data_IF_157264774520
#
_entry.id   IF_157264774520
#
_cell.length_a   1.000
_cell.length_b   1.000
_cell.length_c   1.000
_cell.angle_alpha   90.00
_cell.angle_beta   90.00
_cell.angle_gamma   90.00
#
_symmetry.space_group_name_H-M   'P 1'
#
loop_
_entity.id
_entity.type
_entity.pdbx_description
1 polymer ?
#
# COMPACT_ATOMS: atom_id res chain seq x y z
N UNK A 1 21.52 13.21 5.15
CA UNK A 1 20.65 11.89 5.45
C UNK A 1 20.27 11.69 4.24
N UNK A 2 20.30 10.89 3.55
CA UNK A 2 19.49 9.45 2.42
C UNK A 2 17.97 9.79 2.62
N UNK A 3 17.30 9.43 1.92
CA UNK A 3 15.93 9.08 1.42
C UNK A 3 15.95 7.85 2.78
N UNK A 4 16.62 6.41 2.39
CA UNK A 4 16.42 5.40 2.80
C UNK A 4 16.82 5.26 4.14
N UNK A 5 17.96 6.31 4.63
CA UNK A 5 17.90 6.80 5.78
C UNK A 5 17.20 7.11 7.03
N UNK A 6 15.93 7.95 5.94
CA UNK A 6 15.57 9.08 6.54
C UNK A 6 13.71 7.41 6.97
N UNK A 7 13.86 6.73 5.94
CA UNK A 7 12.39 5.67 5.40
C UNK A 7 13.04 4.74 6.88
N UNK A 8 14.09 4.33 7.00
CA UNK A 8 14.41 3.20 7.99
C UNK A 8 14.38 4.13 9.38
N UNK A 9 14.61 4.93 9.79
CA UNK A 9 14.01 6.07 11.01
C UNK A 9 12.84 5.97 11.16
N UNK A 10 11.72 6.07 10.27
CA UNK A 10 10.68 6.15 10.09
C UNK A 10 9.71 4.94 10.43
N UNK A 11 10.39 3.62 9.99
CA UNK A 11 9.78 2.61 10.14
C UNK A 11 10.09 1.92 11.60
N UNK A 12 11.57 2.93 12.00
CA UNK A 12 12.52 2.27 13.70
C UNK A 12 11.08 2.74 14.32
N UNK A 13 10.70 3.86 13.99
CA UNK A 13 10.11 4.97 15.19
C UNK A 13 8.09 4.34 15.39
N UNK A 14 7.88 3.91 14.08
CA UNK A 14 6.48 3.03 13.85
C UNK A 14 6.66 1.75 14.30
N UNK A 15 7.58 0.84 14.06
CA UNK A 15 7.30 -0.34 14.99
C UNK A 15 8.07 -0.80 15.68
N UNK A 16 9.11 -0.37 16.16
CA UNK A 16 10.02 -0.48 17.09
C UNK A 16 9.78 0.39 18.65
N UNK A 17 10.05 1.73 18.67
CA UNK A 17 10.19 2.42 19.36
C UNK A 17 8.61 2.87 20.25
N UNK A 18 7.63 2.52 19.28
CA UNK A 18 6.29 2.95 19.37
C UNK A 18 5.59 1.59 19.98
N UNK A 19 6.35 0.41 21.01
CA UNK A 19 6.34 -0.20 21.74
C UNK A 19 6.85 -0.01 23.10
N UNK A 20 7.56 1.17 22.75
CA UNK A 20 7.49 1.88 24.52
C UNK A 20 7.28 3.61 24.42
N UNK A 21 6.28 3.54 24.11
CA UNK A 21 5.52 4.74 24.46
C UNK A 21 4.91 4.85 25.68
N UNK A 22 5.28 6.29 26.64
CA UNK A 22 4.51 6.31 27.69
C UNK A 22 3.00 5.76 27.94
N UNK A 23 2.48 5.40 28.84
CA UNK A 23 0.70 5.78 29.07
C UNK A 23 0.43 7.42 28.79
N UNK A 24 0.87 8.01 29.22
CA UNK A 24 1.07 9.42 29.45
C UNK A 24 0.83 10.12 27.70
N UNK A 25 1.48 9.51 26.83
CA UNK A 25 1.63 10.57 25.69
C UNK A 25 1.77 8.93 24.65
N UNK A 26 0.17 8.08 24.50
CA UNK A 26 0.05 6.79 23.67
C UNK A 26 0.56 7.19 22.23
N UNK A 27 1.05 6.35 21.44
CA UNK A 27 1.48 6.50 19.83
C UNK A 27 2.38 7.90 19.39
N UNK A 28 2.74 8.34 20.65
CA UNK A 28 4.00 9.58 20.19
C UNK A 28 5.02 8.99 19.34
N UNK A 29 5.74 7.95 19.03
CA UNK A 29 6.35 7.71 17.70
C UNK A 29 5.67 7.25 16.47
N UNK A 30 4.31 7.13 16.74
CA UNK A 30 3.85 7.01 15.65
C UNK A 30 3.43 7.53 14.78
N UNK A 31 3.13 9.13 15.49
CA UNK A 31 2.68 10.51 15.04
C UNK A 31 3.87 11.18 14.64
N UNK A 32 5.01 10.50 15.26
CA UNK A 32 6.53 11.21 14.98
C UNK A 32 6.76 10.73 13.22
N UNK A 33 6.54 9.09 13.19
CA UNK A 33 7.09 8.11 12.05
C UNK A 33 6.30 8.84 11.01
N UNK A 34 4.90 9.00 11.02
CA UNK A 34 3.85 9.51 10.27
C UNK A 34 4.48 10.94 9.58
N UNK A 35 4.73 12.10 10.29
CA UNK A 35 5.36 13.00 10.01
C UNK A 35 6.48 12.92 8.74
N UNK A 36 7.52 12.09 9.59
CA UNK A 36 8.47 11.41 8.62
C UNK A 36 8.28 11.11 7.35
N UNK A 37 7.29 10.26 6.90
CA UNK A 37 6.68 9.67 6.30
C UNK A 37 6.27 10.53 5.12
N UNK A 38 5.31 11.52 5.38
CA UNK A 38 4.98 12.40 4.70
C UNK A 38 5.87 14.04 4.31
N UNK A 39 7.14 14.27 5.12
CA UNK A 39 7.90 14.54 4.80
C UNK A 39 9.19 13.97 3.18
N UNK A 40 8.69 12.61 3.40
CA UNK A 40 9.59 11.90 2.39
C UNK A 40 9.06 12.00 0.83
N UNK A 41 7.48 12.76 0.86
CA UNK A 41 6.96 12.66 -0.40
C UNK A 41 8.29 13.42 -1.26
N UNK A 42 8.10 14.63 -0.98
CA UNK A 42 9.26 15.69 -1.33
C UNK A 42 10.67 15.48 -1.60
N UNK A 43 11.09 14.31 -1.18
CA UNK A 43 12.38 14.27 -1.37
C UNK A 43 12.96 13.53 -2.69
N UNK A 44 13.53 13.80 -3.46
CA UNK A 44 14.33 13.58 -4.44
C UNK A 44 14.86 12.39 -4.43
N UNK A 45 14.55 10.74 -5.01
CA UNK A 45 15.28 10.03 -4.78
C UNK A 45 16.46 10.11 -5.80
N UNK A 46 17.22 9.96 -5.87
CA UNK A 46 18.61 9.64 -6.65
C UNK A 46 18.12 8.85 -7.57
N UNK A 47 18.25 8.98 -9.09
CA UNK A 47 17.72 8.43 -10.29
C UNK A 47 18.82 6.80 -10.18
N UNK A 48 20.18 7.06 -9.86
CA UNK A 48 21.20 6.10 -10.22
C UNK A 48 21.33 4.31 -9.31
N UNK A 49 20.07 3.96 -9.27
CA UNK A 49 19.86 2.45 -9.15
C UNK A 49 19.95 1.46 -10.06
N UNK A 50 20.92 1.19 -10.59
CA UNK A 50 21.62 0.49 -11.38
C UNK A 50 20.53 -0.93 -11.37
N UNK A 51 20.08 -1.56 -10.42
CA UNK A 51 19.53 -2.54 -9.89
C UNK A 51 18.28 -2.49 -10.22
N UNK A 52 17.50 -1.30 -10.18
CA UNK A 52 15.90 -0.83 -9.81
C UNK A 52 15.22 -0.76 -11.53
N UNK A 53 16.41 -0.36 -12.36
CA UNK A 53 16.39 -0.55 -14.13
C UNK A 53 15.41 -1.42 -14.49
N UNK A 54 16.36 -2.69 -14.01
CA UNK A 54 16.16 -4.39 -14.79
C UNK A 54 14.48 -4.63 -14.20
N UNK A 55 14.49 -4.43 -13.17
CA UNK A 55 13.16 -4.69 -12.10
C UNK A 55 11.95 -3.86 -12.96
N UNK A 56 11.83 -2.86 -12.99
CA UNK A 56 10.90 -1.85 -13.56
C UNK A 56 10.87 -1.54 -14.67
N UNK A 57 11.95 -1.82 -15.74
CA UNK A 57 11.63 -1.86 -17.12
C UNK A 57 9.91 -2.20 -17.61
N UNK A 58 9.25 -3.32 -16.99
CA UNK A 58 8.13 -4.39 -17.52
C UNK A 58 6.98 -3.58 -16.65
N UNK A 59 7.26 -2.75 -15.76
CA UNK A 59 5.97 -1.90 -15.59
C UNK A 59 5.25 -0.76 -16.27
N UNK A 60 4.14 -1.19 -17.47
CA UNK A 60 3.62 -0.35 -17.90
C UNK A 60 2.96 0.90 -16.71
N UNK A 61 3.13 2.10 -16.78
CA UNK A 61 2.55 2.47 -16.08
C UNK A 61 1.97 3.99 -16.70
N UNK A 62 1.28 4.72 -16.92
CA UNK A 62 0.76 5.79 -17.42
C UNK A 62 0.71 7.18 -16.78
N UNK A 63 0.68 8.23 -16.97
CA UNK A 63 0.90 9.57 -15.95
C UNK A 63 -0.78 10.53 -16.61
N UNK A 64 -1.47 10.83 -15.44
CA UNK A 64 -2.29 11.66 -16.16
C UNK A 64 -2.36 13.25 -15.44
N UNK A 65 -2.61 14.38 -16.03
CA UNK A 65 -2.02 15.68 -15.78
C UNK A 65 -2.36 15.95 -14.40
N UNK A 66 -1.34 16.94 -14.25
CA UNK A 66 -1.15 18.04 -12.87
C UNK A 66 -1.82 17.09 -11.77
N UNK A 67 -1.88 16.08 -11.12
CA UNK A 67 -2.73 15.78 -9.89
C UNK A 67 -1.88 14.68 -9.13
N UNK A 68 -0.91 13.88 -9.29
CA UNK A 68 -0.42 12.86 -8.74
C UNK A 68 -0.92 11.60 -8.28
N UNK A 69 -2.20 11.44 -9.71
CA UNK A 69 -2.44 10.42 -9.84
C UNK A 69 -2.32 9.52 -11.30
N UNK A 70 -2.06 8.53 -11.02
CA UNK A 70 -1.61 7.17 -12.07
C UNK A 70 -2.85 6.74 -11.91
N UNK A 71 -3.08 6.26 -13.77
CA UNK A 71 -4.35 6.13 -14.36
C UNK A 71 -3.73 5.23 -15.90
N UNK A 72 -4.78 4.19 -16.03
CA UNK A 72 -4.38 3.16 -17.44
C UNK A 72 -5.35 4.26 -18.47
N UNK A 73 -4.57 4.16 -19.90
CA UNK A 73 -5.18 4.62 -21.33
C UNK A 73 -5.13 2.95 -21.08
N UNK A 74 -6.59 2.29 -21.90
CA UNK A 74 -6.17 1.35 -22.75
C UNK A 74 -6.49 2.40 -24.03
N UNK A 75 -5.54 2.37 -25.15
CA UNK A 75 -5.15 2.32 -26.17
C UNK A 75 -3.47 3.16 -26.59
N UNK A 76 -3.32 1.85 -27.73
CA UNK A 76 -2.24 2.12 -28.40
C UNK A 76 -1.22 3.33 -29.17
N UNK A 77 -2.02 4.20 -29.06
CA UNK A 77 -2.14 5.35 -29.84
C UNK A 77 -1.77 6.59 -28.99
N UNK A 78 -1.62 6.46 -28.06
CA UNK A 78 -1.06 8.04 -26.82
C UNK A 78 -0.61 7.53 -25.67
N UNK A 79 -0.49 6.64 -25.38
CA UNK A 79 0.84 5.85 -24.12
C UNK A 79 2.01 6.66 -24.23
N UNK A 80 2.26 7.90 -23.88
CA UNK A 80 3.18 8.30 -22.88
C UNK A 80 4.26 6.78 -22.32
N UNK A 81 5.10 6.21 -22.24
CA UNK A 81 5.54 4.99 -21.27
C UNK A 81 6.20 5.79 -20.47
N UNK A 82 6.25 6.05 -19.35
CA UNK A 82 6.20 6.85 -17.99
C UNK A 82 7.95 6.57 -17.94
N UNK A 83 8.82 7.36 -17.85
CA UNK A 83 10.22 6.88 -17.37
C UNK A 83 10.43 6.07 -16.00
N UNK A 84 11.22 5.42 -16.14
CA UNK A 84 11.95 4.38 -14.70
C UNK A 84 11.46 5.57 -13.95
N UNK A 85 11.83 6.84 -13.50
CA UNK A 85 11.94 7.54 -12.16
C UNK A 85 10.54 7.76 -11.69
N UNK A 86 9.71 7.63 -13.00
CA UNK A 86 8.28 8.29 -12.79
C UNK A 86 7.47 6.82 -12.17
N UNK A 87 7.54 5.86 -12.34
CA UNK A 87 7.34 4.49 -11.50
C UNK A 87 7.41 3.97 -10.21
N UNK A 88 9.06 4.29 -10.48
CA UNK A 88 9.81 4.53 -9.10
C UNK A 88 9.37 5.51 -7.91
N UNK A 89 8.70 6.22 -8.36
CA UNK A 89 8.05 7.72 -7.59
C UNK A 89 6.78 6.91 -7.19
N UNK A 90 5.98 6.26 -8.12
CA UNK A 90 4.48 5.86 -8.14
C UNK A 90 4.94 4.66 -6.87
N UNK A 91 5.70 3.92 -6.64
CA UNK A 91 5.90 2.70 -5.61
C UNK A 91 6.09 3.07 -4.65
N UNK A 92 7.28 4.46 -4.37
CA UNK A 92 7.34 4.47 -3.21
C UNK A 92 5.68 5.48 -2.52
N UNK A 93 5.50 6.18 -3.22
CA UNK A 93 4.04 6.98 -2.64
C UNK A 93 2.73 6.00 -2.08
N UNK A 94 3.07 4.61 -2.74
CA UNK A 94 2.02 3.60 -2.30
C UNK A 94 2.64 3.01 -1.05
N UNK A 95 3.51 2.73 -1.17
CA UNK A 95 4.39 2.27 0.32
C UNK A 95 4.38 3.49 1.44
N UNK A 96 4.57 4.53 1.46
CA UNK A 96 4.49 5.33 1.81
C UNK A 96 2.82 5.95 2.98
N UNK A 97 2.27 5.89 1.66
CA UNK A 97 0.64 5.99 1.47
C UNK A 97 0.39 4.68 2.77
N UNK A 98 0.58 3.05 2.28
CA UNK A 98 0.44 2.00 3.22
C UNK A 98 0.92 2.55 4.68
N UNK A 99 2.18 2.94 5.01
CA UNK A 99 3.03 3.28 6.34
C UNK A 99 1.83 3.99 7.14
N UNK A 100 1.55 4.95 6.81
CA UNK A 100 0.68 6.44 6.97
C UNK A 100 -1.10 5.22 7.45
N UNK A 101 -1.55 4.73 6.72
CA UNK A 101 -2.73 4.24 6.91
C UNK A 101 -2.40 3.35 7.72
N UNK A 102 -1.52 2.25 8.10
CA UNK A 102 -1.08 1.55 9.04
C UNK A 102 -1.45 2.45 9.96
N UNK A 103 -0.93 3.52 10.42
CA UNK A 103 -0.67 4.39 11.60
C UNK A 103 -1.98 5.06 11.87
N UNK A 104 -2.49 5.32 11.26
CA UNK A 104 -4.24 5.52 11.47
C UNK A 104 -4.93 4.17 12.12
N UNK A 105 -4.99 3.15 11.39
CA UNK A 105 -5.71 2.13 12.09
C UNK A 105 -5.02 1.63 13.37
N UNK A 106 -4.00 1.82 13.80
CA UNK A 106 -3.15 1.59 15.03
C UNK A 106 -3.62 2.77 16.03
N UNK A 107 -3.59 4.39 15.94
CA UNK A 107 -3.96 5.20 16.59
C UNK A 107 -5.72 5.28 16.56
N UNK A 108 -6.55 4.28 16.31
CA UNK A 108 -7.90 4.28 16.48
C UNK A 108 -8.61 4.73 15.61
N UNK A 109 -7.92 5.92 14.47
CA UNK A 109 -8.17 6.63 13.51
C UNK A 109 -8.91 5.87 12.25
N UNK A 110 -9.62 4.93 12.33
CA UNK A 110 -9.84 3.95 11.62
C UNK A 110 -10.52 3.81 10.34
N UNK A 111 -11.16 4.61 10.81
CA UNK A 111 -11.87 5.14 9.35
C UNK A 111 -11.30 5.88 8.19
N UNK A 112 -10.20 7.05 8.78
CA UNK A 112 -9.36 7.39 7.64
C UNK A 112 -8.07 6.71 7.41
N UNK A 113 -7.63 5.33 8.32
CA UNK A 113 -7.04 4.43 7.87
C UNK A 113 -7.89 3.27 6.77
N UNK A 114 -8.91 3.21 6.94
CA UNK A 114 -9.80 2.15 5.81
C UNK A 114 -9.97 3.10 4.74
N UNK A 115 -9.96 4.53 4.36
CA UNK A 115 -10.19 4.87 3.37
C UNK A 115 -8.72 5.44 2.97
N UNK A 116 -7.92 5.04 3.39
CA UNK A 116 -6.61 5.44 2.56
C UNK A 116 -6.28 4.07 1.85
N UNK A 117 -6.59 3.06 2.85
CA UNK A 117 -6.22 1.64 2.34
C UNK A 117 -6.89 1.12 1.19
N UNK A 118 -8.39 1.70 1.25
CA UNK A 118 -8.80 1.80 -0.40
C UNK A 118 -8.71 2.67 -1.13
N UNK A 119 -8.33 3.94 -1.48
CA UNK A 119 -7.27 4.56 -2.28
C UNK A 119 -6.36 4.04 -2.54
N UNK A 120 -5.47 3.61 -2.26
CA UNK A 120 -4.01 2.36 -2.87
C UNK A 120 -4.81 1.42 -3.36
N UNK A 121 -5.30 0.56 -2.94
CA UNK A 121 -5.78 -0.55 -3.93
C UNK A 121 -6.97 -0.22 -4.90
N UNK A 122 -7.64 0.74 -4.68
CA UNK A 122 -7.94 1.13 -6.37
C UNK A 122 -6.99 1.54 -7.47
N UNK A 123 -6.11 2.12 -6.64
CA UNK A 123 -4.74 2.73 -7.45
C UNK A 123 -3.89 1.44 -7.94
N UNK A 124 -4.09 0.89 -7.41
CA UNK A 124 -2.92 -0.63 -7.74
C UNK A 124 -3.53 -1.29 -8.69
N UNK A 125 -5.23 -1.34 -8.67
CA UNK A 125 -6.05 -2.10 -9.59
C UNK A 125 -6.07 -2.20 -10.74
N UNK A 126 -5.86 -0.66 -11.16
CA UNK A 126 -5.84 0.12 -12.03
C UNK A 126 -4.59 0.35 -12.85
N UNK A 127 -3.80 -0.31 -11.83
CA UNK A 127 -2.19 -0.78 -12.88
C UNK A 127 -1.78 -2.21 -13.43
N UNK A 128 -0.65 -2.42 -13.99
CA UNK A 128 -0.74 -3.36 -14.93
C UNK A 128 0.10 -4.55 -14.02
N UNK A 129 -0.29 -6.11 -13.78
CA UNK A 129 0.18 -6.98 -12.39
C UNK A 129 1.29 -7.03 -12.59
N UNK A 130 2.36 -6.14 -11.49
CA UNK A 130 3.25 -6.62 -11.12
C UNK A 130 3.63 -7.73 -9.89
N UNK A 131 4.68 -8.30 -9.61
CA UNK A 131 5.06 -8.88 -8.27
C UNK A 131 4.84 -8.13 -7.08
N UNK A 132 5.41 -7.20 -7.02
CA UNK A 132 5.51 -6.19 -6.09
C UNK A 132 4.07 -5.39 -5.45
N UNK A 133 3.20 -5.08 -6.93
CA UNK A 133 2.28 -4.87 -6.47
C UNK A 133 1.36 -5.45 -5.85
N UNK A 134 1.61 -6.81 -6.32
CA UNK A 134 0.25 -7.78 -5.43
C UNK A 134 0.50 -8.38 -4.49
N UNK A 135 2.15 -8.15 -4.22
CA UNK A 135 2.32 -8.46 -2.33
C UNK A 135 2.02 -7.13 -1.76
N UNK A 136 1.79 -6.07 -2.27
CA UNK A 136 1.27 -5.04 -1.26
C UNK A 136 -0.17 -4.78 -1.45
N UNK A 137 -1.02 -5.35 -2.45
CA UNK A 137 -2.26 -5.44 -2.54
C UNK A 137 -2.66 -6.57 -1.51
N UNK A 138 -2.23 -7.66 -1.54
CA UNK A 138 -2.39 -8.76 -0.75
C UNK A 138 -2.07 -8.18 1.23
N UNK A 139 -1.23 -7.68 1.49
CA UNK A 139 -0.71 -7.02 2.68
C UNK A 139 -2.43 -5.41 3.15
N UNK A 140 -2.42 -5.09 1.65
CA UNK A 140 -3.31 -3.97 2.00
C UNK A 140 -5.06 -4.95 2.58
N UNK A 141 -5.34 -5.79 1.91
CA UNK A 141 -6.15 -6.60 1.98
C UNK A 141 -6.50 -6.92 3.44
N UNK A 142 -5.54 -7.81 3.40
CA UNK A 142 -4.76 -7.79 5.32
C UNK A 142 -5.72 -7.03 6.11
N UNK A 143 -4.93 -5.49 5.85
CA UNK A 143 -5.31 -4.80 6.91
C UNK A 143 -6.49 -4.09 6.59
N UNK A 144 -7.00 -4.55 5.58
CA UNK A 144 -8.74 -4.13 5.34
C UNK A 144 -9.61 -5.02 6.05
N UNK A 145 -9.07 -5.96 6.09
CA UNK A 145 -10.14 -7.27 7.10
C UNK A 145 -9.63 -7.03 8.52
N UNK A 146 -8.25 -6.77 9.02
CA UNK A 146 -8.28 -6.62 10.66
C UNK A 146 -9.11 -5.68 10.80
N UNK A 147 -9.13 -3.87 10.25
CA UNK A 147 -10.05 -3.11 10.49
C UNK A 147 -11.52 -3.28 10.35
N UNK A 148 -11.87 -4.20 9.37
CA UNK A 148 -13.21 -4.38 9.70
C UNK A 148 -13.86 -5.40 10.42
N UNK A 149 -13.03 -6.52 10.93
CA UNK A 149 -13.27 -7.70 11.96
C UNK A 149 -13.25 -7.05 13.27
N UNK A 150 -12.62 -5.64 13.05
CA UNK A 150 -11.88 -4.95 14.96
C UNK A 150 -13.51 -4.11 15.19
N UNK A 151 -14.39 -4.45 14.01
CA UNK A 151 -15.64 -2.75 14.01
C UNK A 151 -17.11 -3.96 14.18
N UNK A 152 -16.67 -5.49 15.46
CA UNK A 152 -17.79 -6.32 15.25
C UNK A 152 -18.62 -6.28 13.93
N UNK A 153 -18.26 -5.49 12.16
CA UNK A 153 -19.04 -5.62 11.37
C UNK A 153 -18.75 -6.55 10.58
N UNK A 154 -18.35 -7.80 11.19
CA UNK A 154 -18.21 -9.21 10.12
C UNK A 154 -18.70 -9.15 9.20
N UNK A 155 -20.18 -8.99 9.18
CA UNK A 155 -20.90 -9.53 7.82
C UNK A 155 -21.00 -8.41 7.13
N UNK A 156 -20.59 -6.86 6.83
CA UNK A 156 -19.98 -5.92 6.14
C UNK A 156 -18.64 -6.22 6.13
N UNK A 157 -17.78 -6.61 6.52
CA UNK A 157 -16.30 -7.41 5.96
C UNK A 157 -16.36 -7.92 5.11
N UNK A 158 -17.46 -9.57 5.53
CA UNK A 158 -17.82 -10.62 4.58
C UNK A 158 -18.53 -9.86 3.16
N UNK A 159 -19.51 -8.86 3.11
CA UNK A 159 -20.23 -8.52 1.78
C UNK A 159 -19.55 -7.51 1.42
N UNK A 160 -18.38 -6.80 2.05
CA UNK A 160 -17.28 -5.95 1.01
C UNK A 160 -16.00 -6.73 0.51
N UNK A 161 -15.75 -8.03 1.30
CA UNK A 161 -14.99 -8.27 1.04
C UNK A 161 -14.74 -8.70 -1.13
N UNK A 162 -15.67 -8.83 -1.29
CA UNK A 162 -15.54 -9.16 -3.05
C UNK A 162 -14.82 -10.39 -3.17
N UNK A 163 -14.48 -11.31 -2.11
CA UNK A 163 -14.54 -12.97 -2.06
C UNK A 163 -15.85 -13.44 -2.16
N UNK A 164 -16.43 -13.14 -3.53
CA UNK A 164 -17.16 -14.11 -3.77
C UNK A 164 -16.96 -15.65 -2.84
N UNK A 165 -17.75 -16.20 -2.23
CA UNK A 165 -17.52 -17.86 -1.36
C UNK A 165 -16.99 -18.54 -2.02
N UNK A 166 -15.59 -19.04 -2.57
CA UNK A 166 -15.50 -20.16 -3.34
C UNK A 166 -16.22 -20.63 -2.92
N UNK A 167 -17.08 -21.77 -3.30
CA UNK A 167 -17.75 -22.83 -3.09
C UNK A 167 -17.18 -23.66 -3.48
N UNK A 168 -16.15 -24.17 -2.80
CA UNK A 168 -15.49 -25.47 -2.67
C UNK A 168 -16.23 -26.53 -2.58
N UNK A 169 -17.24 -26.53 -3.93
CA UNK A 169 -17.76 -27.75 -4.47
C UNK A 169 -16.84 -28.41 -3.62
N UNK A 170 -16.78 -29.40 -2.52
CA UNK A 170 -15.95 -30.86 -1.93
C UNK A 170 -16.52 -31.69 -3.13
N UNK A 171 -15.74 -31.63 -3.71
CA UNK A 171 -15.44 -33.02 -4.96
C UNK A 171 -15.78 -34.39 -4.10
N UNK A 172 -16.74 -34.76 -4.12
CA UNK A 172 -17.22 -35.91 -3.33
C UNK A 172 -16.78 -36.98 -4.61
N UNK A 173 -15.66 -37.54 -5.49
CA UNK A 173 -15.40 -38.64 -5.88
C UNK A 173 -14.91 -39.48 -5.02
N UNK A 174 -15.24 -40.67 -4.95
CA UNK A 174 -14.65 -41.74 -4.57
C UNK A 174 -13.38 -42.32 -3.86
N UNK A 175 -13.13 -42.61 -2.62
CA UNK A 175 -12.58 -43.42 -2.25
C UNK A 175 -13.73 -44.71 -2.04
N UNK A 176 -14.04 -45.74 -2.72
CA UNK A 176 -14.43 -47.03 -2.68
C UNK A 176 -13.32 -47.76 -3.12
N UNK A 177 -12.42 -47.95 -1.62
CA UNK A 177 -11.65 -49.34 -1.86
C UNK A 177 -12.34 -50.56 -1.12
#
# INVERSE_FOLDING_TARGET
MTFLERYLIAVDKCYVRSLNDSETEPYKSKYEAKKLFEELYDVDIDEKSDYLEKEFQTLDLIEEDDKKKFIMIQSDEQAKELSVSKKHRYLIHLLLDYHIAAIYSDTEERSEGESCLRSILTSIEQALHHPLLCSLSLNLLNQLILIRTSFEQYNDAIEKSDLKPYHVELVNDSYKH
#
